data_IF_266022321293
#
_entry.id   IF_266022321293
#
_cell.length_a   1.000
_cell.length_b   1.000
_cell.length_c   1.000
_cell.angle_alpha   90.00
_cell.angle_beta   90.00
_cell.angle_gamma   90.00
#
_symmetry.space_group_name_H-M   'P 1'
#
loop_
_entity.id
_entity.type
_entity.pdbx_description
1 polymer ?
#
# COMPACT_ATOMS: atom_id res chain seq x y z
N UNK A 1 6.41 -26.24 -3.15
CA UNK A 1 5.39 -27.13 -3.56
C UNK A 1 5.19 -26.07 -4.55
N UNK A 2 4.64 -26.73 -5.64
CA UNK A 2 4.49 -26.07 -7.31
C UNK A 2 2.97 -25.46 -7.18
N UNK A 3 2.73 -24.89 -5.89
CA UNK A 3 1.40 -24.33 -6.16
C UNK A 3 1.15 -22.77 -5.19
N UNK A 4 0.51 -21.50 -5.62
CA UNK A 4 0.47 -20.52 -5.33
C UNK A 4 -0.03 -20.63 -3.47
N UNK A 5 1.34 -20.18 -2.72
CA UNK A 5 0.81 -19.92 -1.39
C UNK A 5 -0.27 -19.32 -0.94
N UNK A 6 -1.42 -19.70 -0.58
CA UNK A 6 -2.55 -19.36 -0.55
C UNK A 6 -2.70 -18.64 1.00
N UNK A 7 -1.57 -19.41 1.85
CA UNK A 7 -1.96 -18.52 3.28
C UNK A 7 -1.44 -17.16 3.36
N UNK A 8 -1.04 -16.41 2.42
CA UNK A 8 -0.81 -15.22 2.20
C UNK A 8 -1.67 -14.14 1.64
N UNK A 9 -2.76 -14.37 0.62
CA UNK A 9 -3.77 -14.50 -0.08
C UNK A 9 -4.83 -13.69 0.83
N UNK A 10 -5.82 -12.85 -0.09
CA UNK A 10 -6.48 -11.69 0.90
C UNK A 10 -6.20 -10.43 1.81
N UNK A 11 -5.75 -9.93 1.30
CA UNK A 11 -5.79 -8.28 1.57
C UNK A 11 -4.06 -8.38 2.12
N UNK A 12 -3.60 -9.55 1.92
CA UNK A 12 -1.97 -9.39 2.74
C UNK A 12 -1.07 -8.98 1.09
N UNK A 13 -1.76 -10.09 -0.11
CA UNK A 13 -1.16 -9.42 -0.97
C UNK A 13 -1.89 -8.39 -1.65
N UNK A 14 -1.58 -7.73 -2.18
CA UNK A 14 -2.56 -6.48 -3.44
C UNK A 14 -2.71 -7.28 -4.42
N UNK A 15 -3.45 -6.60 -4.99
CA UNK A 15 -3.88 -7.29 -6.76
C UNK A 15 -2.55 -6.85 -7.60
N UNK A 16 -1.36 -6.03 -7.45
CA UNK A 16 -0.44 -5.36 -7.84
C UNK A 16 0.45 -6.76 -7.83
N UNK A 17 0.44 -6.63 -6.56
CA UNK A 17 1.54 -7.74 -6.21
C UNK A 17 1.13 -8.91 -7.20
N UNK A 18 -0.38 -9.62 -7.20
CA UNK A 18 -0.57 -10.70 -8.05
C UNK A 18 -0.29 -10.43 -9.32
N UNK A 19 -0.40 -9.55 -9.98
CA UNK A 19 -0.14 -9.31 -11.17
C UNK A 19 1.20 -9.61 -11.64
N UNK A 20 2.20 -8.39 -10.85
CA UNK A 20 3.49 -8.70 -10.99
C UNK A 20 4.36 -9.81 -10.55
N UNK A 21 3.42 -11.04 -10.18
CA UNK A 21 3.82 -12.19 -9.53
C UNK A 21 3.44 -12.93 -10.87
N UNK A 22 2.32 -13.00 -11.48
CA UNK A 22 1.73 -13.68 -12.46
C UNK A 22 2.66 -13.25 -13.74
N UNK A 23 2.83 -12.29 -13.97
CA UNK A 23 3.82 -11.56 -15.05
C UNK A 23 5.56 -11.78 -15.04
N UNK A 24 5.86 -11.98 -14.16
CA UNK A 24 7.43 -12.69 -13.88
C UNK A 24 7.28 -12.81 -11.95
N UNK A 25 7.10 -14.06 -11.72
CA UNK A 25 7.01 -14.29 -10.13
C UNK A 25 8.66 -13.95 -9.77
N UNK A 26 9.57 -13.80 -10.56
CA UNK A 26 11.17 -13.88 -9.85
C UNK A 26 11.40 -12.35 -9.52
N UNK A 27 10.77 -11.44 -10.34
CA UNK A 27 10.80 -9.86 -9.45
C UNK A 27 10.16 -9.99 -8.16
N UNK A 28 9.21 -10.90 -7.77
CA UNK A 28 8.71 -10.73 -6.32
C UNK A 28 9.50 -11.66 -5.77
N UNK A 29 9.96 -12.79 -5.57
CA UNK A 29 10.67 -13.53 -5.12
C UNK A 29 11.55 -14.38 -6.18
N UNK A 30 12.94 -13.92 -6.02
CA UNK A 30 14.01 -14.41 -7.11
C UNK A 30 14.15 -15.65 -7.07
N UNK A 31 13.93 -16.62 -5.89
CA UNK A 31 13.97 -18.14 -6.38
C UNK A 31 12.56 -18.93 -6.39
N UNK A 32 11.77 -18.40 -7.06
CA UNK A 32 10.52 -18.72 -7.22
C UNK A 32 10.80 -20.02 -8.18
N UNK A 33 10.32 -21.36 -8.54
CA UNK A 33 9.98 -22.20 -9.77
C UNK A 33 8.85 -21.96 -10.24
N UNK A 34 8.07 -20.99 -10.17
CA UNK A 34 6.88 -20.46 -11.12
C UNK A 34 7.29 -20.04 -12.40
N UNK A 35 6.18 -20.86 -13.46
CA UNK A 35 6.35 -20.12 -14.47
C UNK A 35 5.50 -18.85 -14.81
N UNK A 36 6.21 -18.14 -15.73
CA UNK A 36 5.52 -16.80 -15.66
C UNK A 36 4.43 -17.28 -16.47
N UNK A 37 2.84 -16.42 -16.46
CA UNK A 37 1.58 -16.68 -17.14
C UNK A 37 1.29 -15.10 -17.84
N UNK A 38 2.49 -15.18 -18.36
CA UNK A 38 2.50 -13.70 -19.45
C UNK A 38 1.40 -13.88 -20.40
N UNK A 39 0.75 -14.95 -20.79
CA UNK A 39 -0.55 -15.32 -21.80
C UNK A 39 -1.59 -14.91 -21.31
N UNK A 40 -1.52 -14.79 -19.50
CA UNK A 40 -3.06 -14.19 -19.47
C UNK A 40 -3.20 -12.51 -19.28
N UNK A 41 -2.11 -11.70 -20.00
CA UNK A 41 -2.26 -10.82 -20.45
C UNK A 41 -2.51 -10.59 -21.77
N UNK A 42 -3.18 -9.33 -22.20
CA UNK A 42 -3.18 -8.94 -23.17
C UNK A 42 -2.28 -8.45 -23.78
N UNK A 43 -1.46 -9.11 -24.78
CA UNK A 43 0.17 -7.98 -25.38
C UNK A 43 -0.04 -7.90 -27.21
N UNK A 44 -0.57 -6.35 -27.23
CA UNK A 44 -0.50 -5.99 -28.63
C UNK A 44 0.65 -6.29 -29.28
N UNK A 45 0.89 -6.97 -30.37
CA UNK A 45 1.86 -7.27 -31.59
C UNK A 45 2.79 -6.17 -31.84
N UNK A 46 2.49 -4.87 -31.96
CA UNK A 46 2.70 -3.77 -32.05
C UNK A 46 3.61 -2.58 -30.96
N UNK A 47 4.90 -2.65 -31.23
CA UNK A 47 5.52 -1.94 -30.06
C UNK A 47 4.73 -0.55 -30.35
N UNK A 48 4.58 0.57 -29.12
CA UNK A 48 4.13 2.10 -29.13
C UNK A 48 5.19 2.49 -29.18
N UNK A 49 5.09 3.56 -29.67
CA UNK A 49 6.37 4.79 -29.79
C UNK A 49 5.76 5.73 -28.59
N UNK A 50 7.26 6.35 -27.87
CA UNK A 50 7.08 7.26 -26.74
C UNK A 50 7.16 8.76 -27.39
N UNK A 51 6.57 9.41 -26.94
CA UNK A 51 6.78 10.88 -27.82
C UNK A 51 6.58 11.67 -26.67
N UNK A 52 7.34 13.31 -26.74
CA UNK A 52 6.96 14.36 -25.53
C UNK A 52 5.51 14.87 -25.76
N UNK A 53 4.60 15.20 -24.76
CA UNK A 53 3.70 15.58 -24.62
C UNK A 53 3.31 16.97 -24.78
N UNK A 54 4.60 17.43 -25.31
CA UNK A 54 4.93 19.23 -25.59
C UNK A 54 5.12 20.32 -24.16
N UNK A 55 5.33 19.51 -22.91
CA UNK A 55 5.48 20.13 -21.86
C UNK A 55 6.70 19.48 -20.68
N UNK A 56 7.51 18.62 -21.54
CA UNK A 56 8.91 17.90 -21.30
C UNK A 56 8.62 16.90 -20.45
N UNK A 57 7.38 16.09 -20.67
CA UNK A 57 6.91 14.98 -19.78
C UNK A 57 7.05 14.11 -21.43
N UNK A 58 7.88 12.89 -21.08
CA UNK A 58 7.65 11.63 -21.82
C UNK A 58 6.15 10.85 -21.90
N UNK A 59 5.38 10.75 -23.37
CA UNK A 59 4.16 9.89 -22.96
C UNK A 59 4.34 8.68 -24.02
N UNK A 60 3.01 7.97 -24.48
CA UNK A 60 2.93 7.23 -25.92
C UNK A 60 2.17 7.86 -26.53
N UNK A 61 2.95 7.67 -28.03
CA UNK A 61 1.97 7.38 -28.81
C UNK A 61 0.13 7.60 -29.05
N UNK A 62 -0.40 8.21 -29.18
CA UNK A 62 -1.68 8.31 -29.46
C UNK A 62 -2.28 7.38 -30.75
N UNK A 63 -2.36 6.20 -30.70
CA UNK A 63 -2.81 5.23 -31.82
C UNK A 63 -4.02 4.15 -31.15
N UNK A 64 -4.95 3.55 -32.25
CA UNK A 64 -6.39 2.69 -31.94
C UNK A 64 -5.50 1.68 -30.77
N UNK A 65 -4.75 1.04 -30.69
CA UNK A 65 -4.24 0.04 -29.65
C UNK A 65 -4.03 0.96 -28.13
N UNK A 66 -3.10 2.39 -28.22
CA UNK A 66 -3.54 3.08 -26.67
C UNK A 66 -4.46 3.41 -26.69
N UNK A 67 -5.62 3.96 -27.44
CA UNK A 67 -6.68 4.56 -27.43
C UNK A 67 -7.66 3.59 -27.12
N UNK A 68 -7.56 2.52 -26.82
CA UNK A 68 -8.55 1.45 -26.21
C UNK A 68 -8.00 1.09 -24.85
N UNK A 69 -6.61 1.69 -24.34
CA UNK A 69 -6.29 1.19 -23.24
C UNK A 69 -6.05 2.39 -22.60
N UNK A 70 -6.02 3.40 -22.67
CA UNK A 70 -5.49 4.65 -22.17
C UNK A 70 -6.43 5.80 -22.29
N UNK A 71 -7.34 6.75 -21.31
CA UNK A 71 -7.55 8.24 -21.31
C UNK A 71 -6.53 9.13 -21.60
N UNK A 72 -6.44 9.56 -22.92
CA UNK A 72 -5.22 10.66 -23.30
C UNK A 72 -6.11 11.67 -23.11
N UNK A 73 -7.53 11.68 -22.67
CA UNK A 73 -8.57 13.01 -22.89
C UNK A 73 -8.07 13.64 -21.20
N UNK A 74 -7.98 12.51 -20.24
CA UNK A 74 -7.75 12.72 -19.10
C UNK A 74 -6.68 13.73 -18.57
N UNK A 75 -7.26 14.51 -17.05
CA UNK A 75 -6.24 15.66 -17.02
C UNK A 75 -5.06 15.31 -16.19
N UNK A 76 -4.89 13.90 -16.24
CA UNK A 76 -3.76 13.24 -15.75
C UNK A 76 -3.17 12.44 -17.15
N UNK A 77 -1.71 13.16 -16.76
CA UNK A 77 -0.57 13.08 -17.29
C UNK A 77 -0.55 11.17 -17.22
N UNK A 78 0.21 10.85 -18.41
CA UNK A 78 1.06 9.47 -18.67
C UNK A 78 2.06 9.65 -18.10
N UNK A 79 2.81 9.80 -17.25
CA UNK A 79 3.90 10.15 -16.84
C UNK A 79 5.08 8.28 -16.60
N UNK A 80 5.85 8.30 -17.23
CA UNK A 80 7.02 7.46 -17.70
C UNK A 80 7.82 7.85 -16.90
N UNK A 81 8.28 6.70 -15.82
CA UNK A 81 9.65 6.79 -15.10
C UNK A 81 9.93 5.84 -15.25
N UNK A 82 11.40 5.98 -15.79
CA UNK A 82 12.70 5.08 -16.10
C UNK A 82 13.21 4.06 -14.55
N UNK A 83 13.75 2.92 -14.82
CA UNK A 83 14.34 2.14 -13.52
C UNK A 83 15.87 1.74 -14.77
N UNK A 84 16.16 0.97 -13.97
CA UNK A 84 18.45 0.36 -14.26
C UNK A 84 17.50 -0.68 -15.18
N UNK A 85 16.11 -1.30 -15.54
CA UNK A 85 15.80 -2.38 -16.16
C UNK A 85 14.86 -2.15 -17.20
N UNK A 86 14.66 -0.46 -17.51
CA UNK A 86 13.77 0.33 -18.69
C UNK A 86 12.40 0.37 -18.01
N UNK A 87 11.74 0.13 -16.50
CA UNK A 87 9.77 -0.24 -17.32
C UNK A 87 9.75 1.19 -16.95
N UNK A 88 8.53 1.51 -17.18
CA UNK A 88 7.64 2.65 -17.48
C UNK A 88 6.81 2.51 -16.51
N UNK A 89 7.01 3.29 -14.89
CA UNK A 89 5.12 3.40 -14.52
C UNK A 89 3.86 4.06 -15.30
N UNK A 90 2.97 3.88 -14.97
CA UNK A 90 1.88 4.86 -15.45
C UNK A 90 0.89 4.87 -14.34
N UNK A 91 0.47 5.88 -13.88
CA UNK A 91 -0.99 6.07 -12.64
C UNK A 91 -2.10 5.58 -13.49
N UNK A 92 -2.65 4.74 -12.27
CA UNK A 92 -3.93 4.27 -12.60
C UNK A 92 -5.00 5.22 -13.34
N UNK A 93 -5.30 6.30 -12.96
CA UNK A 93 -6.69 6.83 -13.42
C UNK A 93 -6.20 7.63 -14.50
N UNK A 94 -4.89 8.14 -14.99
CA UNK A 94 -4.97 7.69 -16.57
C UNK A 94 -5.26 7.00 -17.32
N UNK A 95 -5.68 5.45 -16.98
CA UNK A 95 -5.96 4.58 -17.57
C UNK A 95 -7.36 3.94 -17.88
N UNK A 96 -8.62 4.27 -16.66
CA UNK A 96 -9.63 3.99 -17.48
C UNK A 96 -10.10 2.91 -16.93
N UNK A 97 -9.21 1.86 -17.36
CA UNK A 97 -9.19 0.30 -17.72
C UNK A 97 -7.26 -0.14 -17.08
N UNK A 98 -7.73 -1.48 -17.09
CA UNK A 98 -6.78 -2.60 -16.49
C UNK A 98 -5.34 -2.05 -16.71
N UNK A 99 -4.66 -2.34 -15.54
CA UNK A 99 -3.06 -2.58 -15.60
C UNK A 99 -2.24 -2.63 -16.80
N UNK A 100 -1.09 -1.76 -17.06
CA UNK A 100 -0.41 -2.08 -18.65
C UNK A 100 1.12 -2.11 -18.14
N UNK A 101 1.40 -2.67 -18.46
CA UNK A 101 3.07 -2.93 -18.21
C UNK A 101 3.66 -2.60 -19.61
N UNK A 102 4.76 -1.63 -19.14
CA UNK A 102 5.62 -1.27 -20.49
C UNK A 102 6.86 -2.01 -20.00
N UNK A 103 7.13 -2.40 -21.04
CA UNK A 103 8.28 -4.07 -20.94
C UNK A 103 9.50 -2.38 -21.61
N UNK A 104 10.62 -2.44 -21.51
CA UNK A 104 11.53 -1.83 -22.45
C UNK A 104 12.66 -2.30 -22.60
N UNK A 105 13.51 -1.99 -23.88
CA UNK A 105 14.69 -2.50 -24.01
C UNK A 105 15.69 -1.91 -22.75
N UNK A 106 16.87 -2.18 -23.62
CA UNK A 106 18.38 -2.18 -22.31
C UNK A 106 18.58 -0.69 -22.39
N UNK A 107 18.05 0.11 -23.06
CA UNK A 107 18.41 1.50 -22.83
C UNK A 107 16.68 2.35 -23.08
N UNK A 108 16.42 3.17 -21.56
CA UNK A 108 15.60 4.46 -21.70
C UNK A 108 15.70 5.22 -22.70
N UNK A 109 16.43 5.03 -23.58
CA UNK A 109 17.14 5.72 -24.77
C UNK A 109 15.99 5.75 -26.27
N UNK A 110 15.20 4.49 -26.01
CA UNK A 110 14.58 3.81 -26.75
C UNK A 110 13.12 4.86 -27.39
N UNK A 111 12.70 4.85 -28.31
CA UNK A 111 11.57 5.78 -29.25
C UNK A 111 10.54 4.91 -28.53
N UNK A 112 10.77 3.26 -28.47
CA UNK A 112 9.46 2.71 -28.53
C UNK A 112 9.56 1.64 -27.22
N UNK A 113 8.08 1.36 -26.89
CA UNK A 113 7.62 0.46 -25.73
C UNK A 113 6.86 -0.70 -26.24
N UNK A 114 7.04 -1.99 -25.08
CA UNK A 114 5.89 -3.20 -25.47
C UNK A 114 4.81 -2.85 -24.31
N UNK A 115 3.54 -3.67 -24.68
CA UNK A 115 2.62 -3.23 -23.77
C UNK A 115 1.86 -4.38 -23.38
N UNK A 116 1.61 -4.58 -21.72
CA UNK A 116 0.98 -5.79 -21.57
C UNK A 116 0.03 -5.24 -20.60
N UNK A 117 -1.78 -5.65 -21.43
CA UNK A 117 -2.72 -5.01 -20.38
C UNK A 117 -3.42 -6.60 -19.66
N UNK A 118 -3.80 -6.14 -18.22
CA UNK A 118 -4.81 -6.99 -17.74
C UNK A 118 -5.90 -7.77 -18.44
N UNK A 119 -6.31 -9.19 -18.47
CA UNK A 119 -7.77 -9.15 -19.16
C UNK A 119 -8.99 -9.16 -18.26
N UNK A 120 -9.73 -9.87 -18.77
CA UNK A 120 -11.02 -9.93 -18.20
C UNK A 120 -10.59 -11.35 -17.04
N UNK A 121 -10.41 -12.54 -17.83
CA UNK A 121 -9.36 -13.84 -16.96
C UNK A 121 -8.81 -13.46 -15.71
N UNK A 122 -7.82 -12.40 -16.10
CA UNK A 122 -6.46 -12.34 -15.14
C UNK A 122 -7.20 -11.54 -14.21
N UNK A 123 -7.80 -10.42 -13.91
CA UNK A 123 -8.55 -9.72 -13.19
C UNK A 123 -9.55 -10.67 -12.20
N UNK A 124 -10.36 -11.96 -12.88
CA UNK A 124 -11.16 -12.26 -12.20
C UNK A 124 -10.84 -13.44 -11.52
N UNK A 125 -9.46 -13.93 -12.23
CA UNK A 125 -8.49 -15.02 -11.32
C UNK A 125 -7.98 -14.08 -10.26
N UNK A 126 -7.29 -12.65 -10.40
CA UNK A 126 -7.00 -12.32 -8.93
C UNK A 126 -7.89 -12.19 -7.91
N UNK A 127 -9.35 -11.93 -8.46
CA UNK A 127 -10.26 -11.63 -7.57
C UNK A 127 -11.01 -13.02 -6.74
N UNK A 128 -10.57 -14.25 -7.74
CA UNK A 128 -11.38 -15.62 -6.81
C UNK A 128 -9.77 -15.23 -5.81
N UNK A 129 -8.47 -15.59 -6.05
CA UNK A 129 -7.44 -15.80 -5.69
C UNK A 129 -7.57 -15.26 -4.47
N UNK A 130 -8.26 -13.35 -4.42
CA UNK A 130 -7.97 -12.12 -3.55
C UNK A 130 -9.39 -13.42 -2.15
N UNK A 131 -10.55 -13.80 -3.20
CA UNK A 131 -11.32 -14.25 -2.07
C UNK A 131 -11.34 -15.73 -1.58
N UNK A 132 -10.42 -16.56 -1.81
CA UNK A 132 -10.10 -17.60 -1.19
C UNK A 132 -9.12 -17.06 0.07
N UNK A 133 -8.61 -16.04 -0.13
CA UNK A 133 -7.85 -15.64 1.18
C UNK A 133 -8.43 -14.75 2.38
N UNK A 134 -9.76 -14.57 1.94
CA UNK A 134 -10.65 -13.33 2.52
C UNK A 134 -11.49 -14.38 3.26
N UNK A 135 -12.67 -15.68 2.73
CA UNK A 135 -13.48 -16.75 3.64
C UNK A 135 -12.66 -17.56 4.29
N UNK A 136 -11.61 -16.80 5.01
CA UNK A 136 -11.19 -17.85 6.38
C UNK A 136 -11.76 -16.97 7.76
N UNK A 137 -12.79 -16.06 7.65
CA UNK A 137 -13.54 -15.17 9.02
C UNK A 137 -12.23 -14.62 9.78
N UNK A 138 -13.04 -14.41 11.31
CA UNK A 138 -12.30 -13.53 12.07
C UNK A 138 -10.80 -14.19 12.54
N UNK A 139 -10.57 -15.21 12.25
CA UNK A 139 -9.10 -16.18 12.23
C UNK A 139 -8.06 -14.73 11.59
N UNK A 140 -8.25 -13.75 10.97
CA UNK A 140 -7.53 -12.52 10.26
C UNK A 140 -7.16 -11.65 11.38
N UNK A 141 -7.97 -11.83 12.51
CA UNK A 141 -7.85 -10.34 13.54
C UNK A 141 -6.33 -10.84 14.51
N UNK A 142 -6.35 -12.35 14.28
CA UNK A 142 -5.41 -13.12 15.33
C UNK A 142 -4.32 -13.25 14.79
N UNK A 143 -3.84 -12.69 13.77
CA UNK A 143 -2.55 -12.92 13.11
C UNK A 143 -1.59 -11.81 13.91
N UNK A 144 -1.17 -12.79 14.96
CA UNK A 144 -0.51 -12.04 16.28
C UNK A 144 1.37 -11.71 15.99
N UNK A 145 1.75 -11.54 14.93
CA UNK A 145 2.75 -11.28 14.27
C UNK A 145 3.09 -9.44 13.78
N UNK A 146 1.78 -9.15 13.87
CA UNK A 146 1.06 -7.88 13.55
C UNK A 146 1.09 -7.42 14.47
N UNK A 147 0.83 -7.33 15.92
CA UNK A 147 0.49 -6.56 17.11
C UNK A 147 1.97 -6.43 17.97
N UNK A 148 3.44 -6.33 17.12
CA UNK A 148 4.65 -5.87 17.46
C UNK A 148 4.05 -4.23 18.05
N UNK A 149 3.59 -4.31 19.49
CA UNK A 149 4.13 -3.10 19.90
C UNK A 149 5.82 -2.53 19.70
N UNK A 150 5.94 -1.59 19.91
CA UNK A 150 7.46 -0.93 19.00
C UNK A 150 8.60 -1.18 20.52
N UNK A 151 9.35 -2.30 19.49
CA UNK A 151 10.35 -3.13 20.33
C UNK A 151 11.25 -2.23 19.90
N UNK A 152 11.75 -1.73 21.12
CA UNK A 152 13.40 -0.94 21.13
C UNK A 152 14.56 -1.82 20.86
N UNK A 153 14.15 -2.81 19.58
CA UNK A 153 15.44 -3.69 19.24
C UNK A 153 16.01 -3.24 18.22
N UNK A 154 17.34 -3.29 18.41
CA UNK A 154 18.10 -2.30 17.65
C UNK A 154 19.24 -3.60 17.55
N UNK A 155 19.96 -3.33 16.35
CA UNK A 155 20.93 -4.23 15.99
C UNK A 155 22.56 -3.10 15.69
N UNK A 156 23.90 -2.92 16.79
CA UNK A 156 24.44 -2.35 16.42
C UNK A 156 25.44 -2.05 14.58
N UNK A 157 25.25 -0.70 14.47
CA UNK A 157 26.24 -0.12 13.16
C UNK A 157 27.28 -1.34 12.95
N UNK A 158 27.51 -1.71 12.32
CA UNK A 158 28.76 -2.39 11.70
C UNK A 158 28.54 -2.82 10.21
N UNK A 159 30.29 -2.43 9.57
CA UNK A 159 30.04 -3.16 8.25
C UNK A 159 29.36 -4.54 8.13
N UNK A 160 29.93 -5.36 8.71
CA UNK A 160 29.18 -6.83 8.72
C UNK A 160 28.06 -7.20 8.78
N UNK A 161 27.04 -6.04 9.35
CA UNK A 161 25.48 -6.19 9.34
C UNK A 161 25.32 -5.44 8.26
N UNK A 162 25.74 -4.28 7.99
CA UNK A 162 25.38 -3.46 6.66
C UNK A 162 25.55 -4.81 5.59
N UNK A 163 26.89 -5.72 5.23
CA UNK A 163 26.73 -6.44 4.42
C UNK A 163 25.75 -7.68 4.42
N UNK A 164 25.69 -8.23 5.47
CA UNK A 164 24.81 -9.35 5.70
C UNK A 164 23.28 -8.30 5.06
N UNK A 165 22.79 -7.09 5.59
CA UNK A 165 21.54 -6.29 5.63
C UNK A 165 21.66 -6.51 3.96
N UNK A 166 22.69 -6.03 3.13
CA UNK A 166 22.14 -6.10 1.75
C UNK A 166 22.49 -7.35 0.88
N UNK A 167 22.39 -8.49 1.50
CA UNK A 167 22.09 -9.84 0.85
C UNK A 167 20.40 -9.95 1.41
N UNK A 168 20.32 -9.83 2.32
CA UNK A 168 18.35 -9.85 2.56
C UNK A 168 17.96 -8.99 1.76
N UNK A 169 18.18 -7.55 1.45
CA UNK A 169 17.66 -6.82 0.73
C UNK A 169 17.56 -7.40 -0.84
N UNK A 170 19.01 -7.61 -1.41
CA UNK A 170 18.91 -8.18 -2.99
C UNK A 170 18.38 -9.27 -2.94
N UNK A 171 17.82 -10.26 -1.88
CA UNK A 171 16.83 -11.65 -2.02
C UNK A 171 15.18 -10.86 -1.92
N UNK A 172 15.52 -10.07 -0.90
CA UNK A 172 13.87 -9.67 -0.40
C UNK A 172 13.22 -8.37 -0.66
N UNK A 173 13.85 -7.38 -0.99
CA UNK A 173 13.75 -6.00 -1.43
C UNK A 173 13.81 -5.40 -2.56
N UNK A 174 14.54 -5.56 -3.08
CA UNK A 174 15.48 -5.06 -4.17
C UNK A 174 14.31 -4.78 -5.64
N UNK A 175 13.30 -6.23 -5.58
CA UNK A 175 12.51 -6.39 -6.63
C UNK A 175 11.56 -5.03 -6.73
N UNK A 176 11.00 -4.46 -5.21
CA UNK A 176 9.97 -3.42 -5.52
C UNK A 176 10.97 -2.19 -5.42
N UNK A 177 12.03 -1.68 -4.16
CA UNK A 177 12.34 -0.66 -4.03
C UNK A 177 13.81 -0.41 -5.19
N UNK A 178 14.39 -1.44 -5.90
CA UNK A 178 15.63 -0.94 -6.42
C UNK A 178 16.71 -1.14 -6.70
N UNK A 179 17.51 -1.23 -6.94
CA UNK A 179 18.90 -1.97 -6.53
C UNK A 179 20.20 -0.40 -5.35
N UNK A 180 19.04 0.69 -5.77
CA UNK A 180 19.60 2.22 -5.66
C UNK A 180 18.46 2.39 -4.06
N UNK A 181 17.52 1.30 -3.80
CA UNK A 181 16.89 1.79 -3.05
C UNK A 181 15.98 3.01 -3.61
N UNK A 182 15.76 3.51 -4.93
CA UNK A 182 14.92 4.74 -5.32
C UNK A 182 13.53 4.20 -5.73
N UNK A 183 12.91 3.13 -5.05
CA UNK A 183 11.29 2.82 -4.89
C UNK A 183 11.20 2.03 -6.52
N UNK A 184 12.40 1.92 -7.11
CA UNK A 184 12.14 1.40 -8.80
C UNK A 184 12.68 0.27 -9.04
N UNK A 185 12.16 -0.31 -8.24
CA UNK A 185 12.12 -1.86 -8.76
C UNK A 185 11.63 -2.31 -9.60
N UNK A 186 12.10 -3.85 -10.56
CA UNK A 186 11.21 -4.11 -11.74
C UNK A 186 9.60 -4.34 -11.17
N UNK A 187 9.25 -4.75 -10.47
CA UNK A 187 8.29 -4.89 -9.84
C UNK A 187 7.27 -3.73 -9.42
N UNK A 188 8.25 -2.45 -9.76
CA UNK A 188 7.70 -1.02 -9.32
C UNK A 188 6.59 -0.38 -10.41
N UNK A 189 7.01 -0.97 -11.43
CA UNK A 189 5.93 -0.75 -12.59
C UNK A 189 4.15 -1.33 -12.55
N UNK A 190 4.01 -2.42 -11.96
CA UNK A 190 2.57 -2.55 -11.34
C UNK A 190 2.27 -1.89 -10.36
N UNK A 191 3.03 -1.33 -9.46
CA UNK A 191 2.38 -1.23 -8.13
C UNK A 191 1.67 0.83 -8.07
N UNK A 192 0.59 0.68 -9.17
CA UNK A 192 0.16 1.91 -9.68
C UNK A 192 -1.08 2.40 -8.26
N UNK A 193 -1.21 1.76 -7.27
CA UNK A 193 -1.92 2.72 -6.28
C UNK A 193 -0.84 3.04 -5.49
N UNK A 194 -0.03 2.73 -5.04
CA UNK A 194 1.06 3.13 -4.26
C UNK A 194 2.75 2.92 -4.78
N UNK A 195 3.46 3.86 -5.59
CA UNK A 195 4.88 3.06 -4.94
C UNK A 195 5.73 2.93 -3.97
N UNK A 196 6.25 1.99 -4.42
CA UNK A 196 7.43 1.60 -2.98
C UNK A 196 8.29 2.90 -2.78
N UNK A 197 8.62 2.50 -1.68
CA UNK A 197 9.13 3.87 -0.76
C UNK A 197 10.73 3.93 -1.74
N UNK A 198 10.46 4.80 -2.29
CA UNK A 198 12.42 5.97 -2.50
C UNK A 198 13.21 6.08 -0.54
N UNK A 199 14.00 5.29 -0.40
CA UNK A 199 15.05 5.70 0.23
C UNK A 199 15.95 6.69 0.50
N UNK A 200 16.39 6.79 -1.07
CA UNK A 200 17.48 8.24 -0.93
C UNK A 200 17.08 9.44 -0.37
N UNK A 201 15.97 9.52 -0.16
CA UNK A 201 15.39 10.92 0.52
C UNK A 201 15.37 10.76 1.89
N UNK A 202 15.42 9.66 2.31
CA UNK A 202 14.98 9.73 4.01
C UNK A 202 13.94 9.84 4.79
N UNK A 203 12.52 9.78 3.76
CA UNK A 203 11.30 10.37 3.94
C UNK A 203 10.39 9.00 4.25
N UNK A 204 10.46 8.99 5.78
CA UNK A 204 9.73 7.98 6.06
C UNK A 204 8.51 8.23 6.95
N UNK A 205 7.48 7.63 6.04
CA UNK A 205 5.60 7.79 6.53
C UNK A 205 5.40 7.49 7.94
N UNK A 206 5.91 5.95 8.18
CA UNK A 206 5.51 5.51 9.77
C UNK A 206 6.71 5.49 10.77
N UNK A 207 6.75 6.44 12.01
CA UNK A 207 7.11 6.94 12.94
C UNK A 207 6.86 7.16 13.92
N UNK A 208 8.03 6.74 15.07
CA UNK A 208 7.18 7.31 16.74
C UNK A 208 8.24 8.51 16.86
N UNK A 209 9.00 9.23 15.97
CA UNK A 209 9.84 10.27 16.50
C UNK A 209 9.28 11.61 16.48
N UNK A 210 10.38 12.71 16.94
CA UNK A 210 9.74 14.00 16.26
C UNK A 210 10.28 14.40 14.88
N UNK A 211 11.39 14.19 15.02
CA UNK A 211 12.00 14.40 13.81
C UNK A 211 11.71 13.43 12.80
N UNK A 212 12.31 13.72 11.60
CA UNK A 212 11.72 12.80 10.10
C UNK A 212 11.90 11.49 10.21
N UNK A 213 12.96 11.10 10.63
CA UNK A 213 13.92 10.19 10.48
C UNK A 213 12.90 8.86 11.07
N UNK A 214 13.12 7.42 11.18
CA UNK A 214 12.39 6.54 11.98
C UNK A 214 13.61 5.66 12.84
N UNK A 215 13.53 5.06 14.49
CA UNK A 215 14.02 4.27 14.92
C UNK A 215 13.92 3.29 14.09
N UNK A 216 14.95 2.20 14.62
CA UNK A 216 15.18 0.81 14.37
C UNK A 216 14.16 0.13 14.51
N UNK A 217 13.11 0.69 15.81
CA UNK A 217 12.04 -0.27 15.93
C UNK A 217 11.15 0.03 15.15
N UNK A 218 10.75 1.66 14.66
CA UNK A 218 10.00 1.47 13.84
C UNK A 218 9.88 1.40 12.15
N UNK A 219 10.97 0.88 11.98
CA UNK A 219 11.43 0.24 10.61
C UNK A 219 10.73 -0.90 10.64
N UNK A 220 11.61 -2.01 11.84
CA UNK A 220 11.27 -3.02 12.24
C UNK A 220 9.62 -3.61 12.40
N UNK A 221 8.67 -2.86 12.67
CA UNK A 221 7.43 -2.85 12.93
C UNK A 221 6.98 -2.62 11.70
N UNK A 222 7.23 -1.59 10.36
CA UNK A 222 6.99 -1.73 9.29
C UNK A 222 7.03 -3.25 8.37
N UNK A 223 8.42 -3.12 8.56
CA UNK A 223 9.16 -4.51 7.88
C UNK A 223 8.17 -5.73 8.05
N UNK A 224 7.91 -6.03 9.53
CA UNK A 224 7.76 -7.46 10.02
C UNK A 224 6.01 -7.47 9.56
N UNK A 225 5.20 -6.24 10.02
CA UNK A 225 3.75 -5.69 9.46
C UNK A 225 3.41 -6.26 7.95
N UNK A 226 4.19 -5.53 7.19
CA UNK A 226 4.07 -4.49 6.14
C UNK A 226 3.42 -3.84 6.16
N UNK A 227 3.07 -3.14 4.96
CA UNK A 227 1.87 -1.95 4.50
C UNK A 227 0.24 -2.52 4.28
N UNK A 228 -1.02 -2.48 4.66
CA UNK A 228 -1.76 -3.50 4.38
C UNK A 228 -2.32 -2.56 2.97
N UNK A 229 -3.64 -2.54 2.17
CA UNK A 229 -3.37 -2.34 1.48
C UNK A 229 -2.77 -1.61 0.18
N UNK A 230 -1.59 -2.45 0.65
CA UNK A 230 -0.37 -2.01 -0.74
C UNK A 230 0.60 -3.11 -0.71
N UNK A 231 0.78 -3.16 -1.99
CA UNK A 231 2.25 -4.37 -2.33
C UNK A 231 3.20 -4.95 -1.44
N UNK A 232 3.68 -4.39 -0.32
CA UNK A 232 4.58 -3.89 0.74
C UNK A 232 4.03 -5.30 1.71
N UNK A 233 4.84 -6.75 1.79
CA UNK A 233 4.02 -7.94 2.53
C UNK A 233 4.64 -7.47 3.65
N UNK A 234 3.97 -8.59 5.00
CA UNK A 234 4.96 -8.55 6.64
C UNK A 234 6.01 -9.69 6.06
N UNK A 235 7.02 -9.66 6.71
CA UNK A 235 8.38 -10.59 6.80
C UNK A 235 8.47 -10.97 7.85
N UNK A 236 7.70 -11.41 8.60
CA UNK A 236 7.94 -11.48 10.58
C UNK A 236 8.37 -12.79 10.58
N UNK A 237 8.06 -13.94 9.28
CA UNK A 237 8.89 -15.57 9.49
C UNK A 237 10.38 -14.99 8.71
N UNK A 238 10.50 -14.00 8.30
CA UNK A 238 12.15 -13.02 8.27
C UNK A 238 12.52 -13.29 9.96
N UNK A 239 13.90 -14.13 10.31
CA UNK A 239 14.68 -13.70 11.77
C UNK A 239 14.78 -12.56 12.30
N UNK A 240 14.75 -12.26 13.16
CA UNK A 240 14.60 -10.81 13.70
C UNK A 240 15.91 -10.26 13.28
N UNK A 241 17.23 -11.27 13.39
CA UNK A 241 18.40 -10.20 12.80
C UNK A 241 18.29 -9.82 11.07
N UNK A 242 17.77 -11.15 10.27
CA UNK A 242 17.72 -10.29 9.30
C UNK A 242 16.83 -8.91 9.10
N UNK A 243 15.80 -8.95 9.63
CA UNK A 243 14.96 -7.84 9.31
C UNK A 243 15.79 -6.57 10.30
N UNK A 244 16.39 -6.41 11.19
CA UNK A 244 17.43 -5.58 12.10
C UNK A 244 18.76 -5.92 10.66
N UNK A 245 18.94 -6.48 10.41
CA UNK A 245 20.47 -5.95 9.45
C UNK A 245 19.83 -5.44 8.33
N UNK A 246 18.51 -5.76 7.35
CA UNK A 246 18.17 -5.43 6.34
C UNK A 246 18.08 -3.61 6.51
N UNK A 247 17.71 -3.12 7.71
CA UNK A 247 17.27 -2.14 8.79
C UNK A 247 18.30 -1.11 8.26
N UNK A 248 19.64 -1.74 8.96
CA UNK A 248 21.51 -1.32 8.87
C UNK A 248 21.74 -0.63 7.55
N UNK A 249 21.07 -2.12 6.41
CA UNK A 249 21.37 -1.48 4.82
C UNK A 249 20.70 -0.22 4.34
N UNK A 250 19.68 -0.21 4.21
CA UNK A 250 19.02 1.08 4.56
C UNK A 250 19.03 2.21 5.06
N UNK A 251 19.19 2.65 6.24
CA UNK A 251 19.59 3.55 6.87
C UNK A 251 21.38 3.83 6.53
N UNK A 252 22.49 2.91 6.50
CA UNK A 252 23.60 3.75 6.20
C UNK A 252 24.18 3.10 4.87
N UNK A 253 23.70 2.71 3.90
CA UNK A 253 23.76 2.59 2.54
C UNK A 253 22.41 3.63 1.36
N UNK A 254 21.66 3.03 1.68
CA UNK A 254 20.19 3.59 0.83
C UNK A 254 19.91 5.13 1.03
N UNK A 255 19.33 5.13 2.19
CA UNK A 255 18.90 6.51 2.82
C UNK A 255 20.63 7.75 2.87
N UNK A 256 21.02 7.75 1.19
CA UNK A 256 22.19 8.54 1.47
C UNK A 256 21.74 9.42 0.32
N UNK A 257 21.75 10.83 0.68
CA UNK A 257 21.60 12.03 -0.96
C UNK A 257 22.91 11.52 -1.31
N UNK A 258 22.73 11.49 -3.02
CA UNK A 258 23.47 11.61 -3.87
C UNK A 258 24.34 12.18 -4.90
N UNK A 259 23.32 13.59 -5.13
CA UNK A 259 23.03 14.58 -5.51
C UNK A 259 24.20 15.24 -6.12
N UNK A 260 24.94 15.83 -4.77
CA UNK A 260 26.32 15.71 -5.25
C UNK A 260 27.36 14.40 -4.84
N UNK A 261 28.20 13.59 -5.69
CA UNK A 261 28.44 12.46 -5.56
C UNK A 261 29.82 12.72 -4.82
N UNK A 262 30.45 13.97 -4.90
CA UNK A 262 31.71 14.39 -4.41
C UNK A 262 31.23 14.65 -2.37
N UNK A 263 30.24 14.72 -2.25
CA UNK A 263 30.03 14.95 -1.03
C UNK A 263 28.50 14.53 -0.37
N UNK A 264 28.75 13.20 -0.43
CA UNK A 264 27.63 12.30 -0.30
C UNK A 264 26.92 12.59 1.32
N UNK A 265 25.37 12.85 1.21
CA UNK A 265 24.69 13.33 2.73
C UNK A 265 23.75 12.16 3.20
N UNK A 266 24.96 11.44 4.51
CA UNK A 266 24.49 10.03 5.12
C UNK A 266 23.20 10.38 6.02
N UNK A 267 21.79 10.47 5.76
CA UNK A 267 21.04 11.63 6.88
C UNK A 267 21.12 10.40 8.43
N UNK A 268 21.22 9.19 8.18
CA UNK A 268 21.62 8.71 9.53
C UNK A 268 22.78 8.86 10.36
N UNK A 269 23.78 9.27 9.76
CA UNK A 269 24.91 9.41 10.15
C UNK A 269 24.69 10.76 10.55
N UNK A 270 24.62 11.84 9.77
CA UNK A 270 24.59 13.29 9.98
C UNK A 270 23.27 13.73 11.00
N UNK A 271 22.30 13.40 10.72
CA UNK A 271 20.81 13.63 12.09
C UNK A 271 20.73 12.27 12.70
N UNK A 272 21.00 11.93 13.60
CA UNK A 272 20.31 10.62 14.09
C UNK A 272 18.62 10.65 14.34
N UNK A 273 18.25 9.91 14.75
CA UNK A 273 16.66 9.75 14.88
C UNK A 273 16.53 10.10 16.51
N UNK A 274 15.93 11.46 16.46
CA UNK A 274 15.70 11.33 18.20
C UNK A 274 14.75 10.47 18.81
N UNK A 275 14.66 10.62 20.32
CA UNK A 275 13.88 9.50 21.43
C UNK A 275 12.37 9.39 20.34
N UNK A 276 12.08 8.21 20.44
CA UNK A 276 10.89 8.13 20.71
C UNK A 276 9.80 8.57 21.04
N UNK A 277 8.83 9.08 20.99
CA UNK A 277 7.60 10.09 21.48
C UNK A 277 6.77 8.67 22.74
N UNK A 278 6.45 9.10 23.30
CA UNK A 278 5.84 8.30 24.39
C UNK A 278 4.39 8.26 24.39
N UNK A 279 3.76 7.23 23.73
CA UNK A 279 2.54 7.33 23.64
C UNK A 279 1.72 5.99 25.28
N UNK A 280 0.82 7.14 25.72
CA UNK A 280 -0.41 6.51 26.89
C UNK A 280 -0.64 5.91 26.69
N UNK A 281 -1.14 4.77 27.62
CA UNK A 281 -2.19 3.45 27.64
C UNK A 281 -3.31 4.36 26.66
N UNK A 282 -4.20 4.06 25.24
CA UNK A 282 -5.63 3.85 25.39
C UNK A 282 -6.15 4.55 26.23
N UNK A 283 -7.21 5.90 26.71
CA UNK A 283 -8.28 5.29 27.58
C UNK A 283 -9.50 4.79 27.18
N UNK A 284 -10.25 4.18 28.10
CA UNK A 284 -11.09 3.23 27.80
C UNK A 284 -12.31 4.28 27.18
N UNK A 285 -12.63 3.11 25.87
CA UNK A 285 -13.77 4.25 25.08
C UNK A 285 -14.95 4.66 25.53
N UNK A 286 -15.58 5.64 25.13
CA UNK A 286 -17.03 6.23 25.84
C UNK A 286 -17.74 6.76 24.10
N UNK A 287 -19.37 6.99 24.95
CA UNK A 287 -19.93 7.74 23.73
C UNK A 287 -19.30 9.21 23.65
N UNK A 288 -19.22 9.64 24.85
CA UNK A 288 -18.81 10.76 25.00
C UNK A 288 -17.07 11.22 24.24
N UNK A 289 -16.38 10.49 24.08
CA UNK A 289 -15.03 10.77 23.54
C UNK A 289 -15.82 10.39 22.08
N UNK A 290 -16.91 9.50 21.37
CA UNK A 290 -16.69 9.53 20.19
C UNK A 290 -17.20 11.02 19.75
N UNK A 291 -18.56 10.94 20.49
CA UNK A 291 -18.92 12.81 19.97
C UNK A 291 -17.58 13.75 19.96
N UNK A 292 -16.68 13.81 20.96
CA UNK A 292 -15.51 14.32 21.37
C UNK A 292 -15.09 14.50 19.77
N UNK A 293 -14.42 13.28 19.85
CA UNK A 293 -13.84 12.74 18.24
C UNK A 293 -14.26 13.14 16.77
N UNK A 294 -15.37 13.57 16.68
CA UNK A 294 -16.48 13.70 15.76
C UNK A 294 -16.59 15.27 15.65
N UNK A 295 -16.46 16.37 16.72
CA UNK A 295 -16.38 17.37 16.44
C UNK A 295 -14.86 17.81 16.35
N UNK A 296 -13.80 17.20 17.01
CA UNK A 296 -12.54 17.31 16.32
C UNK A 296 -12.50 17.26 15.07
N UNK A 297 -13.07 15.67 14.20
CA UNK A 297 -13.18 16.01 13.11
C UNK A 297 -12.89 17.07 12.59
N UNK A 298 -14.62 17.35 12.68
CA UNK A 298 -15.04 18.60 11.73
C UNK A 298 -13.54 20.22 12.19
N UNK A 299 -13.72 20.69 13.30
CA UNK A 299 -12.87 21.28 13.51
C UNK A 299 -11.43 21.34 13.14
N UNK A 300 -10.69 20.13 12.87
CA UNK A 300 -9.25 19.83 12.13
C UNK A 300 -9.28 19.55 10.85
N UNK A 301 -10.72 19.51 10.58
CA UNK A 301 -10.89 19.58 8.88
C UNK A 301 -10.68 18.68 7.95
N UNK A 302 -10.54 17.44 9.35
CA UNK A 302 -10.56 16.29 8.28
C UNK A 302 -10.81 15.79 7.18
N UNK A 303 -12.37 15.86 7.26
CA UNK A 303 -13.45 15.88 6.39
C UNK A 303 -12.73 16.55 4.85
N UNK A 304 -12.15 18.01 4.79
CA UNK A 304 -12.20 18.94 3.54
C UNK A 304 -11.01 17.06 2.66
N UNK A 305 -10.07 16.51 3.34
CA UNK A 305 -9.64 15.43 2.27
C UNK A 305 -9.96 13.87 2.31
N UNK A 306 -10.21 13.67 4.01
CA UNK A 306 -10.79 12.41 4.04
C UNK A 306 -12.70 12.22 3.16
N UNK A 307 -13.20 13.57 3.15
CA UNK A 307 -14.87 13.31 3.27
C UNK A 307 -15.42 13.68 4.40
N UNK A 308 -16.91 13.48 4.81
CA UNK A 308 -17.45 13.70 5.60
C UNK A 308 -17.29 12.28 6.09
N UNK A 309 -18.18 11.12 5.58
CA UNK A 309 -17.72 9.69 6.04
C UNK A 309 -16.52 9.10 6.08
N UNK A 310 -14.85 9.46 6.16
CA UNK A 310 -13.94 9.20 5.73
C UNK A 310 -13.39 8.26 4.89
N UNK A 311 -13.99 8.41 3.56
CA UNK A 311 -14.06 7.71 2.45
C UNK A 311 -12.91 7.76 1.58
N UNK A 312 -12.36 9.02 1.61
CA UNK A 312 -11.07 9.78 1.17
C UNK A 312 -11.95 10.75 -0.67
N UNK A 313 -13.23 10.72 -0.14
CA UNK A 313 -13.58 11.38 -0.94
C UNK A 313 -14.28 12.97 -0.57
N UNK A 314 -13.22 13.89 -0.17
CA UNK A 314 -13.46 14.93 0.19
C UNK A 314 -12.98 15.89 -0.80
N UNK A 315 -13.09 17.28 -0.57
CA UNK A 315 -12.88 18.65 -2.05
C UNK A 315 -11.57 18.40 -2.26
N UNK A 316 -10.26 18.30 -1.72
CA UNK A 316 -9.31 18.17 -1.43
C UNK A 316 -8.33 17.21 -2.04
N UNK A 317 -9.14 15.71 -1.91
CA UNK A 317 -8.51 14.50 -2.30
C UNK A 317 -8.20 14.51 -3.15
N UNK A 318 -8.49 14.86 -4.49
CA UNK A 318 -7.96 14.70 -6.15
C UNK A 318 -7.07 15.37 -6.27
N UNK A 319 -6.86 16.46 -5.77
CA UNK A 319 -5.56 17.51 -5.65
C UNK A 319 -4.30 17.11 -5.10
N UNK A 320 -4.44 16.23 -3.87
CA UNK A 320 -3.36 15.78 -3.34
C UNK A 320 -2.26 15.01 -3.82
N UNK A 321 -0.88 15.74 -3.53
CA UNK A 321 0.22 14.92 -3.99
C UNK A 321 1.08 14.94 -3.22
N UNK A 322 2.10 13.68 -3.19
CA UNK A 322 3.51 13.73 -1.88
C UNK A 322 4.95 15.00 -2.56
N UNK A 323 5.72 14.78 -1.79
CA UNK A 323 6.64 15.30 -2.19
C UNK A 323 7.63 15.30 -3.30
N UNK A 324 7.30 14.49 -3.60
CA UNK A 324 8.19 14.29 -4.82
C UNK A 324 7.17 14.12 -6.41
N UNK A 325 5.95 14.58 -6.10
CA UNK A 325 4.60 15.09 -7.30
C UNK A 325 3.33 14.00 -7.57
N UNK A 326 3.81 12.97 -7.12
CA UNK A 326 2.92 11.59 -7.53
C UNK A 326 1.53 12.20 -6.41
N UNK A 327 0.63 11.94 -7.37
CA UNK A 327 -1.12 11.66 -6.79
C UNK A 327 -0.60 10.78 -5.31
N UNK A 328 -1.45 11.28 -4.39
CA UNK A 328 -1.58 10.66 -3.02
C UNK A 328 -3.06 10.44 -2.14
N UNK A 329 -3.96 9.89 -2.70
CA UNK A 329 -5.29 10.12 -2.40
C UNK A 329 -5.35 9.93 -0.84
N UNK A 330 -6.37 9.95 -0.09
CA UNK A 330 -6.35 9.77 1.56
C UNK A 330 -6.86 8.32 1.45
N UNK A 331 -6.43 7.75 2.42
CA UNK A 331 -7.20 6.60 2.62
C UNK A 331 -8.50 6.41 2.87
N UNK A 332 -9.29 5.11 2.51
CA UNK A 332 -10.66 5.02 2.78
C UNK A 332 -10.31 4.39 4.24
N UNK A 333 -10.80 5.21 5.48
CA UNK A 333 -10.80 5.27 6.23
C UNK A 333 -11.57 4.08 6.68
N UNK A 334 -12.83 3.75 5.86
CA UNK A 334 -14.10 2.80 6.16
C UNK A 334 -13.66 1.51 5.82
N UNK A 335 -12.51 0.95 5.13
CA UNK A 335 -11.94 -0.50 5.08
C UNK A 335 -11.64 -1.06 6.21
N UNK A 336 -11.27 -0.43 7.30
CA UNK A 336 -10.40 -0.76 8.45
C UNK A 336 -9.12 -1.32 7.98
N UNK A 337 -8.52 -0.47 6.18
CA UNK A 337 -6.97 -0.98 6.17
C UNK A 337 -6.03 -0.11 6.46
N UNK A 338 -5.76 -0.06 7.22
CA UNK A 338 -5.05 1.31 7.75
C UNK A 338 -3.15 0.64 7.88
N UNK A 339 -2.56 1.50 6.64
CA UNK A 339 -1.23 1.44 6.15
C UNK A 339 -0.22 1.44 7.98
N UNK A 340 -0.74 2.19 8.73
CA UNK A 340 0.13 2.09 9.99
C UNK A 340 -0.61 1.59 11.05
N UNK A 341 -1.48 0.74 10.56
CA UNK A 341 -2.28 -0.16 11.91
C UNK A 341 -3.19 0.03 12.43
N UNK A 342 -4.42 -1.18 12.41
CA UNK A 342 -5.74 -0.75 12.57
C UNK A 342 -5.98 -0.44 13.87
N UNK A 343 -5.03 -0.70 15.08
CA UNK A 343 -4.82 -0.64 16.45
C UNK A 343 -5.31 1.01 17.10
N UNK A 344 -6.22 1.37 17.89
CA UNK A 344 -6.29 2.84 18.33
C UNK A 344 -5.25 3.69 18.19
N UNK A 345 -4.00 2.75 19.22
CA UNK A 345 -2.60 3.80 19.22
C UNK A 345 -1.96 3.88 18.17
N UNK A 346 -2.25 3.32 16.91
CA UNK A 346 -1.55 3.25 15.52
C UNK A 346 -1.89 3.91 14.96
N UNK A 347 -3.76 4.10 14.72
CA UNK A 347 -4.02 5.68 14.43
C UNK A 347 -3.87 7.20 15.52
N UNK A 348 -3.72 6.95 16.55
CA UNK A 348 -3.20 8.04 17.53
C UNK A 348 -2.02 8.56 16.93
N UNK A 349 -0.99 7.04 17.05
CA UNK A 349 0.50 7.68 16.04
C UNK A 349 0.57 8.33 14.80
N UNK A 350 -0.09 8.05 14.01
CA UNK A 350 -0.76 8.47 13.04
C UNK A 350 -1.29 9.99 12.71
N UNK A 351 -2.27 10.46 13.96
CA UNK A 351 -2.59 11.89 14.17
C UNK A 351 -1.22 12.58 15.10
N UNK A 352 -0.52 11.85 15.39
CA UNK A 352 0.30 12.61 16.32
C UNK A 352 1.45 12.75 15.30
N UNK A 353 2.41 12.10 14.67
CA UNK A 353 3.11 12.08 14.08
C UNK A 353 3.05 12.80 12.33
N UNK A 354 1.72 12.80 11.93
CA UNK A 354 1.34 12.71 10.95
C UNK A 354 2.15 11.79 9.66
N UNK A 355 2.35 11.95 8.11
CA UNK A 355 3.30 11.16 7.32
C UNK A 355 3.48 11.83 6.92
N UNK A 356 5.23 11.67 7.05
CA UNK A 356 6.09 12.71 6.38
C UNK A 356 6.07 12.10 4.87
N UNK A 357 6.46 13.33 3.89
CA UNK A 357 6.69 13.03 2.29
C UNK A 357 4.97 13.21 2.08
N UNK A 358 4.19 13.45 3.02
CA UNK A 358 2.71 14.12 2.63
C UNK A 358 2.09 14.74 2.97
N UNK A 359 0.93 15.09 2.33
CA UNK A 359 -0.30 16.18 2.61
C UNK A 359 -1.07 16.20 4.14
N UNK A 360 -0.53 15.17 4.89
CA UNK A 360 -1.63 14.53 6.52
C UNK A 360 -0.17 15.20 6.91
N UNK A 361 -0.33 16.36 8.28
CA UNK A 361 0.39 16.54 8.74
C UNK A 361 0.11 16.11 10.21
N UNK A 362 1.02 16.14 10.65
CA UNK A 362 1.30 16.29 12.36
C UNK A 362 0.22 17.09 13.12
N UNK A 363 -0.59 16.39 13.91
CA UNK A 363 -1.73 17.13 15.15
C UNK A 363 -0.93 17.46 16.14
N UNK A 364 -0.08 17.10 17.51
CA UNK A 364 0.19 16.95 18.04
C UNK A 364 0.58 18.34 19.03
N UNK A 365 0.94 19.36 18.05
CA UNK A 365 1.18 20.69 18.43
C UNK A 365 0.05 21.75 18.25
N UNK A 366 -1.36 21.26 17.86
CA UNK A 366 -2.41 21.26 17.75
C UNK A 366 -3.99 20.88 18.34
N UNK A 367 -3.89 19.93 18.86
CA UNK A 367 -4.89 19.34 19.54
C UNK A 367 -4.26 18.40 20.95
N UNK A 368 -5.04 18.37 21.76
CA UNK A 368 -4.21 17.79 22.90
C UNK A 368 -4.50 16.24 22.78
N UNK A 369 -3.89 15.41 23.72
CA UNK A 369 -3.97 13.90 23.26
C UNK A 369 -4.85 13.70 24.03
N UNK A 370 -6.06 13.79 24.92
CA UNK A 370 -7.72 13.27 24.74
C UNK A 370 -8.38 13.29 23.53
N UNK A 371 -7.78 14.82 22.97
CA UNK A 371 -8.58 15.15 21.67
C UNK A 371 -8.19 14.22 20.64
N UNK A 372 -6.69 13.95 20.44
CA UNK A 372 -6.15 13.07 19.54
C UNK A 372 -6.42 11.71 19.70
N UNK A 373 -7.10 11.35 21.02
CA UNK A 373 -7.50 10.33 21.41
C UNK A 373 -9.12 9.64 21.15
N UNK A 374 -9.80 11.02 21.35
CA UNK A 374 -11.19 10.78 21.14
C UNK A 374 -11.22 10.95 19.42
N UNK A 375 -10.36 11.93 19.02
CA UNK A 375 -10.41 11.48 17.31
C UNK A 375 -10.07 10.16 16.93
N UNK A 376 -9.06 9.32 17.36
CA UNK A 376 -8.75 7.86 16.98
C UNK A 376 -9.74 6.81 16.67
N UNK A 377 -10.99 7.07 18.38
CA UNK A 377 -11.64 6.30 18.50
C UNK A 377 -12.80 6.24 17.35
N UNK A 378 -12.72 8.14 17.17
CA UNK A 378 -14.10 7.97 15.79
C UNK A 378 -13.20 7.60 14.87
N UNK A 379 -12.56 7.79 14.30
CA UNK A 379 -11.74 7.07 13.20
C UNK A 379 -11.99 5.27 13.17
N UNK A 380 -11.80 4.78 14.04
CA UNK A 380 -12.12 3.12 14.29
C UNK A 380 -13.58 3.03 13.64
N UNK A 381 -14.43 3.76 15.02
CA UNK A 381 -15.74 3.82 14.46
C UNK A 381 -16.52 3.64 12.60
N UNK A 382 -15.59 4.62 11.82
CA UNK A 382 -15.89 4.78 10.83
C UNK A 382 -15.73 3.49 9.66
N UNK A 383 -14.85 2.71 10.29
CA UNK A 383 -14.70 1.77 9.89
C UNK A 383 -15.15 0.18 10.62
N UNK A 384 -15.35 0.63 11.77
CA UNK A 384 -16.43 -0.88 12.44
C UNK A 384 -17.90 -0.62 11.62
N UNK A 385 -18.32 -1.96 11.65
CA UNK A 385 -19.58 -2.50 10.36
C UNK A 385 -19.10 -2.27 8.95
N UNK A 386 -18.18 -2.38 8.68
CA UNK A 386 -18.17 -2.31 7.08
C UNK A 386 -17.10 -3.36 6.88
N UNK A 387 -17.54 -4.13 4.95
CA UNK A 387 -16.79 -5.12 4.69
C UNK A 387 -15.74 -4.79 4.17
N UNK A 388 -14.24 -5.46 4.44
CA UNK A 388 -13.08 -4.38 3.77
C UNK A 388 -12.95 -4.91 2.45
N UNK A 389 -13.67 -5.99 1.56
CA UNK A 389 -13.56 -5.80 0.19
C UNK A 389 -14.32 -4.79 -0.90
N UNK A 390 -15.74 -5.01 0.05
CA UNK A 390 -16.82 -4.56 -1.10
C UNK A 390 -17.38 -3.41 -0.43
N UNK A 391 -16.82 -2.93 1.02
CA UNK A 391 -17.49 -1.44 1.58
C UNK A 391 -18.50 -1.03 1.95
N UNK A 392 -19.55 -2.47 1.92
CA UNK A 392 -20.60 -2.70 2.00
C UNK A 392 -21.00 -2.66 3.35
N UNK A 393 -22.13 -2.22 3.87
CA UNK A 393 -22.16 -2.58 5.77
C UNK A 393 -22.35 -3.80 6.26
N UNK A 394 -21.68 -4.58 7.41
CA UNK A 394 -21.86 -5.79 7.34
C UNK A 394 -23.05 -5.90 8.10
N UNK A 395 -23.85 -6.68 7.72
CA UNK A 395 -25.09 -7.04 8.35
C UNK A 395 -24.84 -8.02 9.29
N UNK A 396 -24.56 -7.52 10.61
CA UNK A 396 -23.81 -8.61 11.28
C UNK A 396 -25.71 -8.68 12.60
N UNK A 397 -26.12 -9.80 13.13
CA UNK A 397 -26.57 -10.00 13.49
C UNK A 397 -26.89 -9.56 15.08
N UNK A 398 -27.83 -8.94 15.99
CA UNK A 398 -26.92 -8.28 17.33
C UNK A 398 -26.73 -9.03 17.94
N UNK A 399 -26.54 -10.56 18.16
CA UNK A 399 -25.92 -11.07 19.12
C UNK A 399 -24.74 -11.55 18.51
N UNK A 400 -24.41 -11.60 17.66
CA UNK A 400 -22.84 -11.29 17.15
C UNK A 400 -21.85 -10.37 16.97
N UNK A 401 -22.85 -8.94 16.98
CA UNK A 401 -22.39 -8.13 17.28
C UNK A 401 -22.32 -7.52 18.77
N UNK A 402 -23.12 -8.05 19.57
CA UNK A 402 -22.95 -8.21 21.17
C UNK A 402 -21.63 -8.88 21.32
N UNK A 403 -21.42 -9.59 20.84
CA UNK A 403 -19.91 -11.05 20.93
C UNK A 403 -18.63 -10.22 20.15
N UNK A 404 -19.05 -9.42 19.38
CA UNK A 404 -17.77 -8.64 19.12
C UNK A 404 -17.33 -7.52 20.02
N UNK A 405 -18.00 -7.38 20.96
CA UNK A 405 -17.51 -6.44 22.25
C UNK A 405 -16.96 -7.46 23.43
N UNK A 406 -17.29 -8.34 23.38
CA UNK A 406 -17.18 -9.62 24.31
C UNK A 406 -15.20 -9.54 24.10
N UNK A 407 -14.22 -9.53 25.20
CA UNK A 407 -13.53 -9.51 25.24
C UNK A 407 -12.89 -11.05 25.73
N UNK A 408 -13.42 -11.69 26.27
CA UNK A 408 -13.39 -13.33 26.34
C UNK A 408 -13.45 -14.21 25.31
N UNK A 409 -14.32 -13.42 24.06
CA UNK A 409 -14.88 -14.09 22.97
C UNK A 409 -13.57 -14.78 22.14
N UNK A 410 -13.11 -16.03 22.21
CA UNK A 410 -12.13 -16.93 21.68
C UNK A 410 -12.59 -17.47 20.29
N UNK A 411 -12.35 -16.48 19.06
CA UNK A 411 -12.36 -17.07 17.87
C UNK A 411 -11.41 -18.14 17.18
N UNK A 412 -11.08 -18.87 18.28
CA UNK A 412 -9.95 -19.97 17.98
C UNK A 412 -10.13 -21.21 16.46
N UNK A 413 -11.26 -21.06 15.74
CA UNK A 413 -11.75 -22.00 14.87
C UNK A 413 -12.55 -20.88 13.76
N UNK A 414 -12.48 -21.15 12.40
CA UNK A 414 -13.65 -20.71 11.39
C UNK A 414 -15.06 -20.69 11.55
N UNK A 415 -15.47 -21.93 12.35
CA UNK A 415 -16.74 -22.36 12.54
C UNK A 415 -16.98 -21.06 14.12
N UNK A 416 -16.48 -20.58 14.79
CA UNK A 416 -16.65 -20.07 15.67
C UNK A 416 -16.41 -18.34 15.49
N UNK A 417 -16.26 -17.85 14.12
CA UNK A 417 -16.16 -17.05 13.79
C UNK A 417 -17.24 -16.48 13.58
N UNK A 418 -17.95 -14.55 13.77
CA UNK A 418 -19.16 -14.55 13.44
C UNK A 418 -19.46 -14.63 11.54
N UNK A 419 -20.71 -15.86 11.82
CA UNK A 419 -21.02 -16.04 10.42
C UNK A 419 -22.32 -14.75 9.73
N UNK A 420 -22.01 -14.22 8.97
CA UNK A 420 -22.96 -13.27 8.28
C UNK A 420 -24.14 -13.72 8.17
N UNK A 421 -25.53 -12.86 8.14
CA UNK A 421 -26.68 -13.22 7.79
C UNK A 421 -26.91 -13.99 6.51
N UNK A 422 -27.26 -15.40 6.32
CA UNK A 422 -27.92 -15.56 4.94
C UNK A 422 -28.40 -15.61 4.94
N UNK A 423 -30.02 -14.97 5.06
CA UNK A 423 -31.31 -14.70 5.02
C UNK A 423 -31.35 -13.26 3.94
N UNK A 424 -30.41 -12.53 3.44
CA UNK A 424 -30.26 -11.51 3.14
C UNK A 424 -29.63 -11.47 2.02
N UNK A 425 -29.89 -11.37 0.82
CA UNK A 425 -28.75 -11.79 0.02
C UNK A 425 -27.58 -10.89 -0.81
N UNK A 426 -26.65 -10.61 -0.49
CA UNK A 426 -25.46 -9.91 -0.94
C UNK A 426 -25.82 -9.33 -2.23
N UNK A 427 -26.06 -7.67 -1.86
CA UNK A 427 -25.53 -6.98 -3.14
C UNK A 427 -24.31 -7.57 -3.71
N UNK A 428 -24.63 -8.55 -5.00
CA UNK A 428 -23.53 -9.03 -5.84
C UNK A 428 -22.95 -7.95 -6.55
N UNK A 429 -21.86 -8.26 -6.84
CA UNK A 429 -20.73 -7.62 -7.72
C UNK A 429 -21.88 -6.85 -9.13
N UNK A 430 -21.51 -5.54 -9.57
CA UNK A 430 -22.55 -4.80 -10.92
C UNK A 430 -22.73 -6.05 -12.04
N UNK A 431 -23.30 -5.84 -12.08
CA UNK A 431 -24.27 -7.01 -13.14
C UNK A 431 -22.94 -6.25 -14.42
N UNK A 432 -22.37 -8.07 -15.17
CA UNK A 432 -21.96 -7.56 -16.17
C UNK A 432 -22.63 -6.39 -17.45
N UNK A 433 -21.87 -5.57 -18.07
CA UNK A 433 -22.32 -4.52 -18.57
C UNK A 433 -23.28 -5.50 -19.74
N UNK A 434 -24.62 -5.60 -19.90
CA UNK A 434 -25.68 -6.60 -21.06
C UNK A 434 -24.77 -6.30 -22.53
N UNK A 435 -24.29 -7.68 -22.88
CA UNK A 435 -23.91 -8.14 -24.03
C UNK A 435 -25.33 -7.63 -25.21
N UNK A 436 -25.67 -6.30 -26.03
CA UNK A 436 -26.04 -5.63 -26.88
C UNK A 436 -25.95 -6.83 -27.99
N UNK A 437 -27.09 -7.55 -27.95
CA UNK A 437 -27.66 -8.21 -28.91
C UNK A 437 -27.47 -7.48 -30.49
N UNK A 438 -26.70 -7.91 -30.80
CA UNK A 438 -26.39 -7.86 -32.66
C UNK A 438 -27.95 -7.46 -33.33
N UNK A 439 -28.08 -6.51 -33.55
CA UNK A 439 -29.72 -6.61 -34.70
C UNK A 439 -29.35 -7.93 -35.60
N UNK A 440 -30.55 -8.76 -35.63
CA UNK A 440 -30.87 -9.59 -36.53
C UNK A 440 -31.33 -8.83 -37.96
N UNK A 441 -30.45 -9.02 -38.66
CA UNK A 441 -30.63 -8.26 -40.05
C UNK A 441 -31.90 -9.43 -40.59
N UNK A 442 -32.89 -8.10 -41.20
CA UNK A 442 -33.88 -9.01 -41.94
C UNK A 442 -33.56 -8.74 -43.68
#
# INVERSE_FOLDING_TARGET
GIGPDLTRVGLKYSDEWHLAHFYDPRMLVPDSIMAPYRGLFHEPDAAVRIVDDGTGNRTLERTEVTEGLFDFDSKQAIQLTPNAYGLLFVPLKARERKPIILTPNDEYTGETVSIAAETESLAALVSYVQKLGMNRGKWRDLFEPQSLEVMDATMPRSAEWIAYGKEVYERRCIGCHGAKGDGNGPAATFMFNQRPRDFTSAVFKFRLTKEPLPTDGDMLRTITRGIRGTAMPPWYELPLNDRLAVIQYIKYELAVDRSDPASPYAFFVEEPPGPPLYIGRPPTPSQTMLDRGKEVWQVAKCWECHGQGGKGDGEKAAGLKDDIGFATPPADLTSGQFKSGPAVEDIFRTITTGLSGTPMPSYRDSFSDEDRWALSYFVVALSAYKDPLSLQPLRIKQEARAALNDLDLVADKPERAYVPDPSVPASGPPAPPGEKQAPAGG
#
